data_IF_160900737418
#
_entry.id   IF_160900737418
#
_cell.length_a   1.000
_cell.length_b   1.000
_cell.length_c   1.000
_cell.angle_alpha   90.00
_cell.angle_beta   90.00
_cell.angle_gamma   90.00
#
_symmetry.space_group_name_H-M   'P 1'
#
loop_
_entity.id
_entity.type
_entity.pdbx_description
1 polymer ?
#
# COMPACT_ATOMS: atom_id res chain seq x y z
N UNK A 1 -7.32 -17.55 4.61
CA UNK A 1 -7.63 -15.76 5.01
C UNK A 1 -6.45 -15.67 5.18
N UNK A 2 -5.98 -14.46 4.54
CA UNK A 2 -4.66 -13.55 5.49
C UNK A 2 -4.37 -13.32 6.57
N UNK A 3 -3.23 -13.34 7.38
CA UNK A 3 -3.60 -12.97 8.58
C UNK A 3 -2.66 -11.48 8.38
N UNK A 4 -3.82 -10.60 8.49
CA UNK A 4 -3.25 -9.33 8.61
C UNK A 4 -3.71 -7.99 9.91
N UNK A 5 -2.20 -7.59 9.97
CA UNK A 5 -2.16 -6.62 11.24
C UNK A 5 -2.02 -5.08 10.46
N UNK A 6 -2.75 -3.99 10.57
CA UNK A 6 -2.65 -2.66 9.83
C UNK A 6 -2.83 -1.80 10.82
N UNK A 7 -1.87 -0.99 10.74
CA UNK A 7 -1.96 0.59 11.55
C UNK A 7 -2.27 1.76 9.95
N UNK A 8 -2.94 2.68 10.48
CA UNK A 8 -2.88 3.80 9.91
C UNK A 8 -1.80 4.68 10.46
N UNK A 9 -0.67 4.86 9.66
CA UNK A 9 0.20 6.29 10.49
C UNK A 9 -0.51 7.70 9.78
N UNK A 10 -0.98 7.68 9.01
CA UNK A 10 -1.52 8.99 8.55
C UNK A 10 -3.06 9.16 8.04
N UNK A 11 -3.72 9.61 7.76
CA UNK A 11 -5.11 9.16 7.67
C UNK A 11 -5.34 10.31 6.01
N UNK A 12 -4.58 11.72 5.67
CA UNK A 12 -4.57 12.50 4.68
C UNK A 12 -3.59 13.25 4.32
N UNK A 13 -3.00 13.69 3.34
CA UNK A 13 -1.71 14.19 3.06
C UNK A 13 -0.48 14.14 3.39
N UNK A 14 -0.02 12.25 3.24
CA UNK A 14 -0.38 11.38 2.83
C UNK A 14 -1.76 10.45 3.36
N UNK A 15 -2.41 9.90 3.00
CA UNK A 15 -2.62 8.45 3.69
C UNK A 15 -2.01 7.52 3.63
N UNK A 16 -1.40 6.69 4.55
CA UNK A 16 -0.23 5.80 4.83
C UNK A 16 -0.69 4.89 5.85
N UNK A 17 -0.30 3.39 5.37
CA UNK A 17 -0.34 2.41 6.49
C UNK A 17 0.38 1.08 6.01
N UNK A 18 0.86 0.65 7.54
CA UNK A 18 1.83 -0.23 7.91
C UNK A 18 1.68 -1.23 8.09
N UNK A 19 2.11 -2.36 8.37
CA UNK A 19 2.17 -3.98 9.44
C UNK A 19 2.45 -4.90 8.51
N UNK A 20 1.58 -5.68 8.34
CA UNK A 20 1.86 -7.00 8.34
C UNK A 20 1.24 -7.94 7.39
N UNK A 21 1.49 -8.85 6.34
CA UNK A 21 0.26 -9.79 6.25
C UNK A 21 1.12 -11.27 5.89
N UNK A 22 0.45 -12.08 6.42
CA UNK A 22 0.92 -13.16 6.30
C UNK A 22 2.74 -13.42 6.93
N UNK A 23 2.73 -12.48 7.69
CA UNK A 23 4.20 -12.12 8.75
C UNK A 23 5.15 -11.86 7.54
N UNK A 24 4.89 -10.88 6.44
CA UNK A 24 5.84 -9.94 5.79
C UNK A 24 5.23 -8.66 6.11
N UNK A 25 6.39 -7.93 5.97
CA UNK A 25 5.74 -6.18 6.69
C UNK A 25 5.63 -5.71 5.42
N UNK A 26 4.75 -4.71 5.28
CA UNK A 26 4.59 -3.72 4.11
C UNK A 26 4.78 -2.45 4.77
N UNK A 27 4.47 -1.54 3.84
CA UNK A 27 4.24 0.19 3.66
C UNK A 27 3.60 0.15 2.50
N UNK A 28 1.92 1.09 2.95
CA UNK A 28 1.31 1.98 1.93
C UNK A 28 1.42 3.13 2.08
N UNK A 29 1.28 3.75 1.27
CA UNK A 29 1.08 5.19 0.81
C UNK A 29 0.51 5.58 -0.46
N UNK A 30 -0.34 6.69 -0.09
CA UNK A 30 -0.91 7.36 -1.26
C UNK A 30 -1.15 8.85 -1.05
N UNK A 31 -0.57 9.77 -2.36
CA UNK A 31 -0.02 10.93 -2.46
C UNK A 31 0.01 11.17 -3.49
N UNK A 32 -0.45 12.84 -3.73
CA UNK A 32 -1.13 13.52 -5.05
C UNK A 32 -1.84 12.69 -5.90
N UNK A 33 -1.32 11.66 -7.00
CA UNK A 33 -2.10 11.19 -8.28
C UNK A 33 -1.97 9.88 -8.03
N UNK A 34 -1.24 8.97 -6.93
CA UNK A 34 -0.89 8.15 -7.08
C UNK A 34 -1.02 7.29 -6.39
N UNK A 35 -0.82 6.12 -5.97
CA UNK A 35 -0.49 4.93 -4.42
C UNK A 35 0.52 4.50 -4.70
N UNK A 36 1.48 3.90 -3.78
CA UNK A 36 2.62 2.73 -3.95
C UNK A 36 2.41 1.69 -2.71
N UNK A 37 2.87 0.61 -2.66
CA UNK A 37 2.88 -0.20 -1.55
C UNK A 37 4.09 -0.99 -1.86
N UNK A 38 5.25 -1.18 -1.01
CA UNK A 38 6.38 -2.26 -0.92
C UNK A 38 5.81 -3.24 0.47
N UNK A 39 6.14 -4.30 -0.12
CA UNK A 39 6.16 -5.89 0.70
C UNK A 39 7.39 -6.46 0.88
N UNK A 40 7.59 -6.80 2.29
CA UNK A 40 8.75 -7.93 2.69
C UNK A 40 9.91 -6.90 2.57
N UNK A 41 11.20 -7.34 2.46
CA UNK A 41 11.94 -7.25 2.52
C UNK A 41 12.51 -6.33 4.40
N UNK A 42 14.12 -5.81 4.18
CA UNK A 42 14.66 -5.50 5.72
C UNK A 42 13.53 -3.81 6.39
N UNK A 43 13.22 -3.35 5.71
CA UNK A 43 12.41 -1.85 5.33
C UNK A 43 11.54 -2.20 3.40
N UNK A 44 10.84 -2.10 4.35
CA UNK A 44 9.54 -2.22 3.13
C UNK A 44 9.54 -0.81 2.45
N UNK A 45 9.65 0.37 3.21
CA UNK A 45 10.15 1.79 2.47
C UNK A 45 11.25 2.24 1.39
N UNK A 46 12.10 1.27 1.74
CA UNK A 46 13.49 2.04 1.14
C UNK A 46 14.48 0.45 0.55
N UNK A 47 13.80 -0.57 1.10
CA UNK A 47 14.22 -2.06 0.44
C UNK A 47 13.28 -2.96 0.53
N UNK A 48 11.99 -3.24 -0.13
CA UNK A 48 11.11 -4.42 0.07
C UNK A 48 11.76 -5.10 -1.06
N UNK A 49 10.89 -6.63 -1.08
CA UNK A 49 11.25 -7.27 -1.80
C UNK A 49 10.36 -7.46 -3.25
N UNK A 50 9.42 -6.49 -2.85
CA UNK A 50 8.40 -6.12 -4.10
C UNK A 50 7.47 -5.03 -3.64
N UNK A 51 7.69 -4.03 -4.88
CA UNK A 51 6.84 -2.73 -4.95
C UNK A 51 6.13 -2.91 -5.82
N UNK A 52 4.35 -2.26 -5.70
CA UNK A 52 3.66 -1.83 -7.25
C UNK A 52 3.57 -0.03 -6.48
N UNK A 53 2.93 0.09 -7.83
CA UNK A 53 2.43 1.57 -8.26
C UNK A 53 1.34 1.45 -8.92
N UNK A 54 0.28 2.57 -8.89
CA UNK A 54 -0.60 2.69 -9.84
C UNK A 54 -0.98 4.10 -9.59
N UNK A 55 -1.41 4.81 -10.61
CA UNK A 55 -2.37 6.14 -10.88
C UNK A 55 -3.65 6.24 -10.04
N UNK A 56 -3.85 7.33 -9.16
CA UNK A 56 -5.55 7.19 -9.34
C UNK A 56 -5.61 8.45 -8.79
N UNK A 57 -6.69 8.92 -9.46
CA UNK A 57 -8.03 9.97 -9.79
C UNK A 57 -7.01 11.20 -11.23
N UNK A 58 -6.94 12.05 -10.93
CA UNK A 58 -6.26 12.90 -11.85
C UNK A 58 -5.03 13.23 -12.19
N UNK A 59 -4.57 12.61 -13.31
CA UNK A 59 -3.34 13.19 -13.24
C UNK A 59 -2.55 14.72 -12.78
N UNK A 60 -1.36 14.72 -11.71
CA UNK A 60 -1.07 15.91 -11.34
C UNK A 60 -2.03 16.31 -10.58
N UNK A 61 -2.84 15.97 -9.91
CA UNK A 61 -4.00 15.92 -9.08
C UNK A 61 -3.49 15.43 -7.45
N UNK A 62 -4.11 15.48 -6.49
CA UNK A 62 -4.68 15.54 -4.78
C UNK A 62 -5.39 13.99 -4.57
N UNK A 63 -6.18 13.70 -5.61
CA UNK A 63 -7.18 12.91 -5.13
C UNK A 63 -6.68 11.55 -4.45
N UNK A 64 -5.39 10.93 -4.68
CA UNK A 64 -4.76 9.85 -3.31
C UNK A 64 -4.28 10.60 -2.50
N UNK A 65 -3.81 11.48 -1.81
CA UNK A 65 -3.80 12.00 -0.89
C UNK A 65 -4.63 11.61 0.24
N UNK A 66 -6.09 12.28 -0.41
CA UNK A 66 -6.99 12.26 0.32
C UNK A 66 -8.15 10.84 0.30
N UNK A 67 -7.58 10.02 -0.58
CA UNK A 67 -8.38 8.51 -0.61
C UNK A 67 -8.54 7.75 0.97
N UNK A 68 -10.12 7.31 0.70
CA UNK A 68 -10.73 6.88 1.22
C UNK A 68 -10.03 5.63 2.23
N UNK A 69 -10.01 5.01 3.62
CA UNK A 69 -9.09 3.74 4.23
C UNK A 69 -9.56 2.87 3.85
N UNK A 70 -10.93 3.00 3.75
CA UNK A 70 -11.94 1.56 2.53
C UNK A 70 -11.47 1.24 1.23
N UNK A 71 -10.77 2.80 1.06
CA UNK A 71 -10.43 2.35 -0.83
C UNK A 71 -9.28 1.87 -0.70
N UNK A 72 -8.15 2.80 0.40
CA UNK A 72 -6.57 2.52 0.67
C UNK A 72 -6.46 0.98 0.64
N UNK A 73 -7.21 0.40 2.06
CA UNK A 73 -7.76 -0.77 2.29
C UNK A 73 -7.67 -1.95 1.25
N UNK A 74 -8.90 -2.10 0.33
CA UNK A 74 -8.86 -2.82 -0.88
C UNK A 74 -7.48 -2.55 -2.07
N UNK A 75 -6.82 -1.61 -1.79
CA UNK A 75 -5.66 -1.52 -2.87
C UNK A 75 -4.69 -1.98 -2.14
N UNK A 76 -4.36 -2.34 -0.96
CA UNK A 76 -3.41 -3.29 -0.05
C UNK A 76 -4.08 -4.30 -0.62
N UNK A 77 -5.14 -5.24 0.22
CA UNK A 77 -5.45 -6.60 -0.14
C UNK A 77 -5.01 -7.05 -1.90
N UNK A 78 -5.34 -6.18 -2.68
CA UNK A 78 -5.36 -6.58 -4.02
C UNK A 78 -3.70 -6.89 -4.37
N UNK A 79 -3.07 -5.75 -3.93
CA UNK A 79 -1.61 -5.58 -3.88
C UNK A 79 -0.93 -6.82 -3.60
N UNK A 80 -1.54 -7.20 -2.34
CA UNK A 80 -1.04 -8.58 -1.59
C UNK A 80 -1.52 -9.65 -2.54
N UNK A 81 -2.90 -10.09 -2.58
CA UNK A 81 -3.06 -11.30 -3.75
C UNK A 81 -2.32 -11.06 -5.06
N UNK A 82 -2.02 -9.69 -5.78
CA UNK A 82 -1.24 -9.75 -6.91
C UNK A 82 0.50 -10.32 -6.46
N UNK A 83 1.31 -10.42 -5.62
CA UNK A 83 2.20 -10.53 -5.57
C UNK A 83 2.43 -11.68 -5.06
N UNK A 84 1.11 -12.36 -4.31
CA UNK A 84 1.38 -13.96 -3.99
C UNK A 84 0.92 -14.85 -5.28
N UNK A 85 0.65 -14.45 -6.21
CA UNK A 85 0.08 -14.70 -7.64
C UNK A 85 1.26 -14.70 -8.28
N UNK A 86 2.60 -13.64 -8.36
CA UNK A 86 3.63 -13.57 -8.62
C UNK A 86 4.76 -14.09 -7.95
N UNK A 87 4.01 -14.97 -7.06
CA UNK A 87 5.46 -15.64 -6.48
C UNK A 87 5.01 -17.04 -6.63
N UNK A 88 3.51 -17.47 -7.30
CA UNK A 88 3.28 -18.95 -7.57
C UNK A 88 4.21 -19.55 -8.55
#
# INVERSE_FOLDING_TARGET
MADIVLEWTALAAPVQAEGTIDGLPFYFRARWDHWSIGIGGSDPVGDPLWFYEEPYGVPDGYDASYMPQDEAHAFILAAFDRYRAEQA
#
